data_IF_752994776125
#
_entry.id   IF_752994776125
#
_cell.length_a   1.000
_cell.length_b   1.000
_cell.length_c   1.000
_cell.angle_alpha   90.00
_cell.angle_beta   90.00
_cell.angle_gamma   90.00
#
_symmetry.space_group_name_H-M   'P 1'
#
loop_
_entity.id
_entity.type
_entity.pdbx_description
1 polymer ?
#
# COMPACT_ATOMS: atom_id res chain seq x y z
N UNK A 1 -3.67 4.23 4.14
CA UNK A 1 -4.19 3.89 5.76
C UNK A 1 -2.98 3.09 6.43
N UNK A 2 -2.91 2.07 6.65
CA UNK A 2 -1.98 1.58 7.31
C UNK A 2 -0.40 1.70 7.22
N UNK A 3 0.23 1.70 6.19
CA UNK A 3 1.84 1.78 5.93
C UNK A 3 1.72 3.36 6.08
N UNK A 4 1.36 4.54 6.01
CA UNK A 4 0.43 6.05 6.18
C UNK A 4 0.97 5.97 7.63
N UNK A 5 -0.16 5.84 8.76
CA UNK A 5 -0.34 5.36 9.69
C UNK A 5 1.36 5.13 10.74
N UNK A 6 1.53 3.85 10.54
CA UNK A 6 3.10 3.23 10.35
C UNK A 6 3.94 4.82 10.15
N UNK A 7 4.12 5.18 9.11
CA UNK A 7 5.57 6.39 9.17
C UNK A 7 5.42 7.21 9.93
N UNK A 8 3.92 7.70 9.71
CA UNK A 8 3.44 9.01 11.08
C UNK A 8 4.54 8.36 12.15
N UNK A 9 3.71 7.32 12.91
CA UNK A 9 3.96 6.69 14.35
C UNK A 9 5.64 6.87 14.22
N UNK A 10 6.90 6.26 13.01
CA UNK A 10 8.13 6.34 12.82
C UNK A 10 8.34 7.80 13.24
N UNK A 11 8.09 8.32 12.85
CA UNK A 11 8.24 9.82 12.94
C UNK A 11 7.57 10.65 14.49
N UNK A 12 7.34 9.76 14.98
CA UNK A 12 6.55 10.44 16.40
C UNK A 12 7.60 9.49 17.38
N UNK A 13 8.70 8.69 17.26
CA UNK A 13 9.66 7.93 17.95
C UNK A 13 10.42 8.68 18.17
N UNK A 14 10.65 9.82 17.68
CA UNK A 14 11.74 11.11 18.48
C UNK A 14 13.51 10.30 18.13
N UNK A 15 13.70 9.75 17.53
CA UNK A 15 14.99 9.12 17.20
C UNK A 15 15.28 8.03 15.76
N UNK A 16 16.26 8.49 15.40
CA UNK A 16 16.03 8.14 13.68
C UNK A 16 16.22 6.39 13.69
N UNK A 17 16.96 5.68 14.94
CA UNK A 17 17.11 4.10 15.12
C UNK A 17 15.73 3.28 14.99
N UNK A 18 15.41 4.32 16.27
CA UNK A 18 13.91 3.62 16.72
C UNK A 18 13.07 3.97 15.15
N UNK A 19 12.89 5.24 14.74
CA UNK A 19 12.20 4.96 13.79
C UNK A 19 12.43 3.56 12.77
N UNK A 20 13.70 3.41 12.20
CA UNK A 20 14.19 2.70 11.39
C UNK A 20 13.74 0.76 11.97
N UNK A 21 14.09 1.01 13.07
CA UNK A 21 13.74 -0.43 13.89
C UNK A 21 11.89 -0.81 13.92
N UNK A 22 11.49 0.57 13.97
CA UNK A 22 9.71 0.62 13.86
C UNK A 22 9.54 -0.10 12.45
N UNK A 23 10.04 0.52 11.37
CA UNK A 23 9.63 0.16 10.40
C UNK A 23 10.04 -1.16 10.01
N UNK A 24 11.87 -1.71 10.61
CA UNK A 24 11.89 -2.58 9.79
C UNK A 24 11.10 -3.60 10.75
N UNK A 25 10.49 -3.74 12.04
CA UNK A 25 9.54 -4.69 12.77
C UNK A 25 8.22 -4.90 11.59
N UNK A 26 7.86 -3.41 11.31
CA UNK A 26 6.34 -3.82 10.45
C UNK A 26 6.44 -4.36 9.45
N UNK A 27 7.54 -4.03 8.68
CA UNK A 27 8.17 -4.99 7.44
C UNK A 27 7.90 -5.74 7.14
N UNK A 28 9.09 -6.66 8.55
CA UNK A 28 8.93 -8.23 9.12
C UNK A 28 7.91 -8.67 9.01
N UNK A 29 6.87 -7.83 10.05
CA UNK A 29 5.14 -8.11 10.94
C UNK A 29 4.36 -8.08 8.97
N UNK A 30 4.49 -7.86 7.86
CA UNK A 30 4.02 -7.50 6.70
C UNK A 30 4.22 -9.10 5.48
N UNK A 31 5.88 -9.21 6.00
CA UNK A 31 6.31 -9.93 4.66
C UNK A 31 5.18 -11.48 4.58
N UNK A 32 4.44 -12.32 5.57
CA UNK A 32 3.90 -13.41 4.78
C UNK A 32 2.70 -13.01 4.06
N UNK A 33 1.89 -11.87 4.36
CA UNK A 33 0.56 -11.99 3.92
C UNK A 33 0.64 -11.02 2.47
N UNK A 34 2.31 -10.60 2.12
CA UNK A 34 2.91 -9.44 0.76
C UNK A 34 3.25 -10.84 0.04
N UNK A 35 4.13 -12.24 0.96
CA UNK A 35 4.63 -13.09 0.07
C UNK A 35 3.21 -14.17 -0.28
N UNK A 36 2.69 -14.19 0.62
CA UNK A 36 1.04 -15.33 -0.21
C UNK A 36 0.59 -14.51 -0.88
N UNK A 37 0.29 -13.06 -1.02
CA UNK A 37 -0.03 -12.61 -2.26
C UNK A 37 0.63 -12.65 -3.60
N UNK A 38 1.82 -11.88 -3.08
CA UNK A 38 3.07 -12.48 -4.58
C UNK A 38 2.74 -13.51 -5.13
N UNK A 39 3.16 -15.23 -4.68
CA UNK A 39 2.93 -16.29 -4.61
C UNK A 39 1.81 -16.92 -5.42
N UNK A 40 0.86 -16.16 -4.95
CA UNK A 40 -1.12 -16.94 -4.91
C UNK A 40 -0.57 -16.55 -6.68
N UNK A 41 -0.22 -15.15 -7.20
CA UNK A 41 -0.25 -14.82 -8.21
C UNK A 41 0.70 -15.65 -9.39
N UNK A 42 1.29 -16.17 -8.79
CA UNK A 42 2.04 -17.49 -9.64
C UNK A 42 1.21 -18.38 -9.76
N UNK A 43 0.14 -18.96 -9.53
CA UNK A 43 -0.68 -19.91 -9.29
C UNK A 43 -1.67 -19.68 -10.36
N UNK A 44 -1.93 -18.88 -10.71
CA UNK A 44 -2.58 -18.86 -11.87
C UNK A 44 -2.34 -19.02 -12.74
N UNK A 45 -2.18 -20.05 -13.60
CA UNK A 45 -2.01 -20.79 -14.21
C UNK A 45 -2.96 -21.54 -15.74
N UNK A 46 -4.39 -20.68 -15.42
CA UNK A 46 -5.64 -21.12 -16.64
C UNK A 46 -5.22 -20.00 -17.55
N UNK A 47 -4.59 -20.13 -18.62
CA UNK A 47 -4.48 -18.82 -19.56
C UNK A 47 -6.66 -18.49 -19.87
N UNK A 48 -7.20 -18.93 -19.65
CA UNK A 48 -8.58 -18.56 -20.41
C UNK A 48 -9.47 -17.69 -18.84
N UNK A 49 -8.56 -18.13 -17.90
CA UNK A 49 -9.21 -16.80 -16.80
C UNK A 49 -8.12 -15.83 -16.12
N UNK A 50 -7.27 -15.98 -16.62
CA UNK A 50 -5.85 -15.32 -16.28
C UNK A 50 -6.40 -14.27 -16.96
N UNK A 51 -6.65 -13.76 -18.14
CA UNK A 51 -7.61 -12.37 -18.80
C UNK A 51 -8.32 -11.55 -17.74
N UNK A 52 -8.86 -11.67 -17.34
CA UNK A 52 -10.05 -11.32 -16.40
C UNK A 52 -9.54 -11.01 -15.36
N UNK A 53 -8.73 -11.85 -14.90
CA UNK A 53 -7.75 -11.40 -13.38
C UNK A 53 -6.66 -10.51 -13.53
N UNK A 54 -6.44 -10.34 -14.29
CA UNK A 54 -4.85 -9.19 -14.51
C UNK A 54 -6.31 -7.96 -15.12
N UNK A 55 -6.92 -8.11 -15.85
CA UNK A 55 -7.51 -6.83 -15.84
C UNK A 55 -8.48 -6.23 -14.96
N UNK A 56 -8.93 -7.35 -13.91
CA UNK A 56 -9.56 -6.45 -12.84
C UNK A 56 -8.71 -6.15 -11.94
N UNK A 57 -7.31 -6.67 -11.08
CA UNK A 57 -6.87 -6.81 -10.75
C UNK A 57 -6.03 -5.25 -11.43
N UNK A 58 -5.43 -4.69 -12.69
CA UNK A 58 -4.99 -3.62 -13.00
C UNK A 58 -6.32 -2.38 -12.97
N UNK A 59 -7.26 -2.82 -12.74
CA UNK A 59 -8.38 -2.46 -12.52
C UNK A 59 -8.39 -1.29 -11.20
N UNK A 60 -8.58 -2.36 -9.80
CA UNK A 60 -8.22 -1.99 -8.88
C UNK A 60 -6.89 -1.29 -8.40
N UNK A 61 -5.86 -1.78 -8.95
CA UNK A 61 -4.42 -0.87 -9.09
C UNK A 61 -4.34 0.71 -9.18
N UNK A 62 -5.26 0.91 -10.07
CA UNK A 62 -5.39 2.28 -10.84
C UNK A 62 -6.12 2.62 -10.00
N UNK A 63 -7.17 2.15 -9.58
CA UNK A 63 -8.18 2.91 -8.82
C UNK A 63 -7.53 3.25 -7.31
N UNK A 64 -6.53 2.29 -6.57
CA UNK A 64 -5.59 2.84 -5.41
C UNK A 64 -4.47 3.94 -5.95
N UNK A 65 -4.12 3.58 -6.94
CA UNK A 65 -3.10 4.49 -7.42
C UNK A 65 -3.47 6.46 -7.51
N UNK A 66 -4.75 6.49 -8.10
CA UNK A 66 -5.68 7.85 -7.92
C UNK A 66 -6.05 7.96 -6.85
N UNK A 67 -6.22 7.18 -6.11
CA UNK A 67 -7.08 7.51 -4.12
C UNK A 67 -5.76 7.95 -3.51
N UNK A 68 -4.29 7.24 -3.68
CA UNK A 68 -3.34 7.79 -2.92
C UNK A 68 -2.73 8.60 -3.75
N UNK A 69 -2.79 8.92 -4.84
CA UNK A 69 -2.29 10.47 -5.69
C UNK A 69 -3.17 11.57 -5.19
N UNK A 70 -4.84 11.33 -4.80
CA UNK A 70 -5.76 12.20 -4.59
C UNK A 70 -4.98 13.14 -2.87
N UNK A 71 -4.60 11.51 -2.55
CA UNK A 71 -4.27 11.54 -0.49
C UNK A 71 -3.37 12.12 -0.30
N UNK A 72 -1.99 12.17 -0.99
CA UNK A 72 -0.99 12.72 -0.77
C UNK A 72 -0.87 14.78 -1.55
N UNK A 73 -1.86 14.73 -2.53
CA UNK A 73 -1.83 16.29 -3.09
C UNK A 73 -2.87 17.34 -2.02
N UNK A 74 -3.61 16.46 -1.26
CA UNK A 74 -4.24 16.90 -0.24
C UNK A 74 -3.08 16.96 1.31
N UNK A 75 -2.50 16.45 1.69
CA UNK A 75 -1.97 16.35 2.59
C UNK A 75 -0.60 17.06 2.28
N UNK A 76 -0.22 17.66 0.95
CA UNK A 76 0.86 18.49 0.58
C UNK A 76 0.31 20.12 0.34
N UNK A 77 -1.03 19.63 0.60
CA UNK A 77 -2.02 21.00 0.43
C UNK A 77 -1.93 21.52 -0.34
N UNK A 78 -1.86 20.74 -2.00
CA UNK A 78 -1.93 21.33 -3.05
C UNK A 78 -3.67 21.34 -3.98
N UNK A 79 -4.67 20.53 -2.98
CA UNK A 79 -5.94 20.73 -3.57
C UNK A 79 -6.99 20.56 -2.36
N UNK A 80 -8.54 20.78 -2.21
CA UNK A 80 -8.34 20.63 -1.41
C UNK A 80 -9.40 19.20 -1.22
N UNK A 81 -9.62 18.90 -0.18
CA UNK A 81 -9.98 17.13 0.34
C UNK A 81 -11.58 17.31 -0.59
N UNK A 82 -11.46 15.99 -1.42
CA UNK A 82 -12.23 15.62 -2.70
C UNK A 82 -13.16 14.56 -1.53
N UNK A 83 -12.47 14.10 -0.32
CA UNK A 83 -13.43 12.42 0.07
C UNK A 83 -13.57 13.43 1.63
N UNK A 84 -14.42 13.25 2.28
CA UNK A 84 -14.78 13.52 3.87
C UNK A 84 -14.20 12.34 4.53
N UNK A 85 -13.55 11.82 5.02
CA UNK A 85 -13.07 10.94 5.79
C UNK A 85 -11.88 10.99 6.06
#
# INVERSE_FOLDING_TARGET
>A
GFTQSMQIYSLTTGSYVGGAMTMFVFALGTLPALALLSFASLGIKDKAKSGTFFKTAGIVVIFFAIFNLIGTLVAAGIIPPLFNI
#
